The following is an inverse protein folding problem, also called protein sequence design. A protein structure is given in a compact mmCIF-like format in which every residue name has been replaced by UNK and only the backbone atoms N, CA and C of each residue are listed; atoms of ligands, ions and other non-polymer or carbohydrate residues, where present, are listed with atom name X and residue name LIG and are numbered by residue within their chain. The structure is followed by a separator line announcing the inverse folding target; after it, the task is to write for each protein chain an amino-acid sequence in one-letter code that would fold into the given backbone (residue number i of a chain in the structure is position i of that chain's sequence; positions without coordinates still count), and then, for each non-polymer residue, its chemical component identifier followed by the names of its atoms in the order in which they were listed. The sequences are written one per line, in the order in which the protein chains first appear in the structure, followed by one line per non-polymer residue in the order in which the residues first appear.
data_IF_941670582032
#
_entry.id   IF_941670582032
#
_cell.length_a   1.000
_cell.length_b   1.000
_cell.length_c   1.000
_cell.angle_alpha   90.00
_cell.angle_beta   90.00
_cell.angle_gamma   90.00
#
_symmetry.space_group_name_H-M   'P 1'
#
loop_
_entity.id
_entity.type
_entity.pdbx_description
1 polymer ?
#
# COMPACT_ATOMS: atom_id res chain seq x y z
N UNK A 1 5.95 -23.30 5.38
CA UNK A 1 4.33 -23.49 4.81
C UNK A 1 4.67 -23.38 3.56
N UNK A 2 3.71 -24.36 3.07
CA UNK A 2 3.46 -24.61 1.48
C UNK A 2 3.05 -23.60 1.03
N UNK A 3 4.07 -23.04 -0.37
CA UNK A 3 3.58 -22.13 -1.46
C UNK A 3 2.65 -22.15 -1.85
N UNK A 4 1.58 -22.83 -2.03
CA UNK A 4 0.20 -23.56 -2.83
C UNK A 4 -0.63 -22.70 -2.95
N UNK A 5 -0.61 -21.70 -1.96
CA UNK A 5 -1.82 -20.19 -2.69
C UNK A 5 -1.01 -19.65 -3.62
N UNK A 6 0.24 -19.28 -4.06
CA UNK A 6 0.78 -19.01 -5.15
C UNK A 6 0.47 -19.59 -6.07
N UNK A 7 -0.09 -20.80 -6.42
CA UNK A 7 -0.57 -21.55 -7.58
C UNK A 7 -1.43 -20.79 -8.38
N UNK A 8 -2.51 -20.44 -7.49
CA UNK A 8 -3.67 -19.70 -8.07
C UNK A 8 -3.92 -17.79 -8.74
N UNK A 9 -1.99 -17.61 -8.31
CA UNK A 9 -1.83 -16.55 -9.31
C UNK A 9 -1.01 -16.63 -10.35
N UNK A 10 -0.47 -15.78 -11.51
CA UNK A 10 -0.15 -15.40 -12.58
C UNK A 10 1.06 -14.55 -12.30
N UNK A 11 2.36 -14.77 -12.61
CA UNK A 11 3.11 -13.29 -12.67
C UNK A 11 3.16 -12.73 -13.90
N UNK A 12 3.14 -11.43 -13.36
CA UNK A 12 3.25 -10.14 -15.08
C UNK A 12 3.89 -9.67 -15.03
N UNK A 13 5.12 -9.51 -16.31
CA UNK A 13 5.33 -8.08 -16.13
C UNK A 13 4.84 -6.65 -15.82
N UNK A 14 5.65 -5.87 -15.76
CA UNK A 14 5.27 -4.48 -15.39
C UNK A 14 4.49 -3.58 -16.82
N UNK A 15 5.08 -4.57 -18.04
CA UNK A 15 4.69 -3.58 -19.13
C UNK A 15 3.17 -4.53 -19.71
N UNK A 16 2.55 -5.83 -18.88
CA UNK A 16 1.57 -6.53 -19.25
C UNK A 16 0.53 -5.52 -18.21
N UNK A 17 0.65 -5.32 -17.16
CA UNK A 17 -0.10 -4.88 -16.21
C UNK A 17 -0.92 -3.83 -16.68
N UNK A 18 -2.23 -4.44 -17.27
CA UNK A 18 -2.94 -3.87 -17.87
C UNK A 18 -3.98 -3.14 -17.01
N UNK A 19 -4.31 -1.32 -16.53
CA UNK A 19 -5.39 -1.36 -15.78
C UNK A 19 -5.31 0.58 -15.86
N UNK A 20 -6.19 0.86 -14.83
CA UNK A 20 -6.96 2.02 -14.89
C UNK A 20 -6.29 2.54 -14.19
N UNK A 21 -5.36 3.57 -14.20
CA UNK A 21 -4.63 4.02 -12.61
C UNK A 21 -5.21 4.88 -11.56
N UNK A 22 -6.00 5.67 -12.73
CA UNK A 22 -6.91 6.79 -11.14
C UNK A 22 -7.66 5.67 -11.01
N UNK A 23 -8.48 5.09 -11.52
CA UNK A 23 -9.25 4.18 -10.60
C UNK A 23 -8.75 3.42 -9.65
N UNK A 24 -7.99 2.37 -10.08
CA UNK A 24 -7.20 1.57 -9.40
C UNK A 24 -6.95 1.93 -7.72
N UNK A 25 -5.94 3.20 -7.71
CA UNK A 25 -5.90 3.65 -6.60
C UNK A 25 -6.92 4.45 -5.76
N UNK A 26 -7.51 5.09 -6.61
CA UNK A 26 -8.96 6.30 -6.30
C UNK A 26 -10.28 5.38 -5.43
N UNK A 27 -10.46 4.48 -6.62
CA UNK A 27 -11.99 3.97 -6.61
C UNK A 27 -11.91 2.43 -5.77
N UNK A 28 -10.95 1.75 -6.76
CA UNK A 28 -10.97 0.50 -5.62
C UNK A 28 -9.92 0.08 -4.17
N UNK A 29 -9.56 1.01 -4.39
CA UNK A 29 -8.45 1.22 -2.73
C UNK A 29 -7.52 0.20 -2.73
N UNK A 30 -6.65 0.22 -2.16
CA UNK A 30 -5.02 -0.88 -1.44
C UNK A 30 -5.05 -1.06 -0.30
N UNK A 31 -4.39 -1.66 -0.12
CA UNK A 31 -3.72 -2.40 1.34
C UNK A 31 -2.50 -2.34 1.17
N UNK A 32 -1.72 -1.32 1.62
CA UNK A 32 -0.43 -1.31 1.55
C UNK A 32 0.40 -2.05 2.78
N UNK A 33 1.09 -3.04 2.98
CA UNK A 33 1.74 -3.95 3.56
C UNK A 33 3.26 -4.01 4.09
N UNK A 34 3.59 -3.93 5.66
CA UNK A 34 4.97 -3.94 5.38
C UNK A 34 5.48 -4.37 7.03
N UNK A 35 6.53 -5.36 7.18
CA UNK A 35 6.35 -5.91 8.60
C UNK A 35 7.28 -7.35 8.39
N UNK A 36 7.06 -8.36 9.13
CA UNK A 36 8.23 -9.36 8.77
C UNK A 36 6.83 -10.68 9.10
N UNK A 37 6.93 -11.77 9.27
CA UNK A 37 5.65 -13.08 9.81
C UNK A 37 5.38 -12.60 11.15
N UNK A 38 6.08 -12.53 11.92
CA UNK A 38 6.25 -12.16 13.31
C UNK A 38 5.68 -11.27 13.97
N UNK A 39 5.60 -9.80 13.12
CA UNK A 39 4.80 -8.62 13.00
C UNK A 39 4.68 -7.70 11.93
N UNK A 40 3.40 -7.60 11.28
CA UNK A 40 3.07 -6.80 10.27
C UNK A 40 1.89 -6.06 10.43
N UNK A 41 2.09 -5.23 9.80
CA UNK A 41 0.76 -4.08 9.83
C UNK A 41 0.41 -3.81 8.31
N UNK A 42 -0.83 -3.42 8.21
CA UNK A 42 -1.63 -2.65 7.12
C UNK A 42 -2.68 -1.78 7.38
N UNK A 43 -2.56 -1.06 5.74
CA UNK A 43 -3.35 0.09 6.45
C UNK A 43 -3.80 0.01 4.65
N UNK A 44 -5.46 0.74 4.42
CA UNK A 44 -5.99 0.93 3.25
C UNK A 44 -5.45 2.43 2.47
N UNK A 45 -5.28 2.51 1.29
CA UNK A 45 -4.73 3.90 0.78
C UNK A 45 -5.92 3.62 -0.69
N UNK A 46 -6.21 5.08 -0.40
CA UNK A 46 -7.20 5.21 -1.69
C UNK A 46 -6.23 6.63 -2.59
N UNK A 47 -4.87 6.61 -2.50
CA UNK A 47 -3.73 7.38 -2.94
C UNK A 47 -2.40 7.19 -3.34
N UNK A 48 -2.19 7.27 -4.72
CA UNK A 48 -1.00 6.15 -5.23
C UNK A 48 -0.76 6.32 -6.48
N UNK A 49 0.08 6.43 -7.44
CA UNK A 49 0.13 5.91 -8.80
C UNK A 49 1.16 4.94 -9.42
N UNK A 50 1.15 4.59 -10.34
CA UNK A 50 2.75 3.56 -10.93
C UNK A 50 3.10 4.23 -12.12
N UNK A 51 4.22 3.73 -12.30
CA UNK A 51 5.14 4.83 -13.95
C UNK A 51 6.11 4.54 -13.37
N UNK A 52 7.01 4.97 -14.12
CA UNK A 52 8.44 4.89 -13.88
C UNK A 52 9.35 6.26 -14.16
N UNK A 53 10.58 5.44 -12.87
CA UNK A 53 11.60 6.40 -12.95
C UNK A 53 13.00 6.06 -13.09
N UNK A 54 13.90 6.40 -13.66
CA UNK A 54 15.16 5.88 -13.70
C UNK A 54 15.49 4.67 -14.46
N UNK A 55 14.38 4.63 -15.51
CA UNK A 55 14.44 3.26 -16.56
C UNK A 55 13.82 2.26 -15.80
N UNK A 56 13.29 2.04 -14.05
CA UNK A 56 12.78 0.78 -13.56
C UNK A 56 11.03 1.59 -13.57
N UNK A 57 9.80 0.33 -13.16
CA UNK A 57 8.82 0.63 -12.62
C UNK A 57 8.94 0.75 -11.70
N UNK A 58 7.45 1.86 -11.41
CA UNK A 58 7.34 2.22 -9.80
C UNK A 58 6.25 2.16 -8.95
N UNK A 59 6.10 2.60 -8.34
CA UNK A 59 4.67 2.49 -7.22
C UNK A 59 5.08 3.68 -6.16
N UNK A 60 3.93 4.88 -6.43
CA UNK A 60 4.34 5.70 -5.43
C UNK A 60 3.34 5.96 -4.27
N UNK A 61 3.26 5.60 -3.11
CA UNK A 61 1.95 5.64 -2.15
C UNK A 61 2.46 6.57 -0.79
N UNK A 62 1.57 7.28 -0.54
CA UNK A 62 1.33 8.36 0.75
C UNK A 62 0.73 7.83 2.04
N UNK A 63 1.75 7.88 2.74
CA UNK A 63 1.31 7.29 4.60
C UNK A 63 1.37 8.88 5.54
N UNK A 64 0.23 9.28 5.96
CA UNK A 64 0.47 10.52 7.16
C UNK A 64 1.72 10.17 8.43
N UNK A 65 2.15 10.69 8.61
CA UNK A 65 3.01 10.61 10.12
C UNK A 65 2.02 9.67 11.22
N UNK A 66 0.83 10.08 11.43
CA UNK A 66 0.17 9.54 12.47
C UNK A 66 -0.14 7.93 11.86
N UNK A 67 0.14 7.17 11.06
CA UNK A 67 -0.41 6.20 10.74
C UNK A 67 0.54 5.46 11.63
N UNK A 68 0.02 4.18 11.94
CA UNK A 68 0.53 2.96 12.55
C UNK A 68 1.76 2.74 11.84
N UNK A 69 1.10 2.11 10.58
CA UNK A 69 1.84 1.56 9.43
C UNK A 69 2.89 2.07 8.94
N UNK A 70 3.12 3.30 8.87
CA UNK A 70 4.34 4.05 8.95
C UNK A 70 5.42 3.55 9.63
N UNK A 71 5.55 3.33 11.10
CA UNK A 71 6.57 2.69 11.35
C UNK A 71 7.05 1.73 10.87
N UNK A 72 6.43 0.50 9.90
CA UNK A 72 6.91 -0.44 9.50
C UNK A 72 7.52 -0.13 8.43
N UNK A 73 6.82 0.88 7.42
CA UNK A 73 7.71 0.90 6.37
C UNK A 73 8.68 2.05 6.58
N UNK A 74 8.98 2.50 7.56
CA UNK A 74 10.58 3.18 7.86
C UNK A 74 11.28 2.20 8.05
N UNK A 75 11.18 0.95 8.89
CA UNK A 75 12.01 -0.26 9.32
C UNK A 75 12.07 -1.26 7.87
N UNK A 76 11.42 -1.31 7.14
CA UNK A 76 11.08 -2.04 6.17
C UNK A 76 11.90 -1.86 4.78
N UNK A 77 12.60 -2.49 3.95
CA UNK A 77 12.85 -2.07 2.55
C UNK A 77 11.92 -2.46 1.30
N UNK A 78 11.46 -3.61 2.11
CA UNK A 78 10.32 -4.60 1.36
C UNK A 78 8.58 -4.05 1.57
N UNK A 79 7.85 -4.40 0.69
CA UNK A 79 6.23 -3.99 1.16
C UNK A 79 5.64 -4.26 0.03
N UNK A 80 4.25 -4.72 -0.06
CA UNK A 80 3.47 -4.92 -0.81
C UNK A 80 2.36 -4.04 -1.08
N UNK A 81 1.98 -3.63 -2.42
CA UNK A 81 0.45 -2.77 -3.09
C UNK A 81 -0.65 -4.30 -3.08
N UNK A 82 -1.68 -4.36 -2.49
CA UNK A 82 -2.66 -5.55 -2.76
C UNK A 82 -3.90 -4.48 -3.27
N UNK A 83 -4.83 -5.07 -3.90
CA UNK A 83 -5.90 -4.58 -4.35
C UNK A 83 -6.52 -6.33 -4.46
N UNK A 84 -7.86 -6.23 -4.11
CA UNK A 84 -9.19 -6.93 -3.49
C UNK A 84 -10.50 -6.44 -4.65
N UNK A 85 -11.34 -8.00 -4.42
CA UNK A 85 -12.75 -7.83 -5.29
C UNK A 85 -13.43 -6.54 -4.88
N UNK A 86 -14.41 -6.10 -5.40
CA UNK A 86 -14.84 -4.68 -4.53
C UNK A 86 -16.17 -5.73 -3.56
N UNK A 87 -15.98 -6.44 -3.30
CA UNK A 87 -16.71 -7.51 -2.00
C UNK A 87 -16.38 -7.35 -0.81
N UNK A 88 -15.16 -6.76 -0.82
CA UNK A 88 -14.53 -6.16 0.05
C UNK A 88 -13.76 -5.22 0.61
N UNK A 89 -14.77 -4.29 0.47
CA UNK A 89 -15.19 -2.99 0.48
C UNK A 89 -14.76 -2.37 2.24
N UNK A 90 -16.08 -3.39 2.45
CA UNK A 90 -16.50 -3.15 4.50
C UNK A 90 -14.83 -3.50 4.73
N UNK A 91 -14.17 -4.65 4.49
CA UNK A 91 -12.45 -4.90 5.50
C UNK A 91 -11.77 -3.66 5.57
N UNK A 92 -11.86 -3.51 3.46
CA UNK A 92 -10.76 -1.97 3.22
C UNK A 92 -11.19 -0.99 4.29
N UNK A 93 -12.68 -0.68 4.32
CA UNK A 93 -12.77 0.48 4.96
C UNK A 93 -12.47 0.38 6.45
N UNK A 94 -12.71 -1.03 6.89
CA UNK A 94 -11.66 -1.00 8.28
C UNK A 94 -10.50 -1.14 9.05
N UNK A 95 -9.69 -1.76 8.08
CA UNK A 95 -8.41 -1.60 7.74
C UNK A 95 -7.94 0.09 7.38
N UNK A 96 -8.80 1.00 7.12
CA UNK A 96 -8.28 1.87 6.77
C UNK A 96 -8.77 2.98 7.84
N UNK A 97 -9.87 2.91 8.71
CA UNK A 97 -10.19 3.31 9.61
C UNK A 97 -9.53 2.88 11.38
N UNK A 98 -9.33 1.94 11.43
CA UNK A 98 -8.79 1.52 12.63
C UNK A 98 -7.41 1.57 12.75
N UNK A 99 -7.13 1.61 14.05
CA UNK A 99 -5.09 1.05 14.22
C UNK A 99 -4.75 0.08 14.86
N UNK A 100 -3.95 -0.57 13.88
CA UNK A 100 -3.55 -1.84 14.53
C UNK A 100 -2.33 -1.36 16.16
N UNK A 101 -1.95 -0.59 16.64
CA UNK A 101 -1.71 0.25 18.02
C UNK A 101 -2.71 -0.89 19.06
N UNK A 102 -4.27 -0.66 18.49
CA UNK A 102 -5.52 -0.61 19.93
C UNK A 102 -5.84 -2.24 19.54
N UNK A 103 -6.26 -3.01 18.56
CA UNK A 103 -6.25 -4.32 17.94
C UNK A 103 -5.81 -4.83 17.01
N UNK A 104 -5.96 -5.65 17.34
CA UNK A 104 -5.63 -7.00 15.58
C UNK A 104 -6.64 -6.83 15.00
N UNK A 105 -6.28 -5.91 14.15
CA UNK A 105 -7.72 -6.14 12.55
C UNK A 105 -7.32 -7.12 11.48
N UNK A 106 -6.24 -7.77 11.55
CA UNK A 106 -6.38 -8.80 10.75
C UNK A 106 -7.66 -10.13 10.93
N UNK A 107 -7.62 -10.24 12.61
CA UNK A 107 -8.57 -10.84 13.32
C UNK A 107 -10.08 -10.31 13.15
N UNK A 108 -9.70 -8.83 13.12
CA UNK A 108 -11.70 -8.31 13.09
C UNK A 108 -12.19 -8.34 11.42
N UNK A 109 -11.18 -8.65 10.20
CA UNK A 109 -11.42 -8.58 9.15
C UNK A 109 -11.48 -9.67 8.29
N UNK A 110 -10.80 -10.87 9.01
CA UNK A 110 -10.35 -12.27 8.70
C UNK A 110 -9.58 -11.95 7.68
N UNK A 111 -8.98 -11.34 7.15
CA UNK A 111 -7.82 -11.17 6.40
C UNK A 111 -6.13 -11.64 7.12
N UNK A 112 -5.60 -12.30 5.79
CA UNK A 112 -4.66 -13.26 6.49
C UNK A 112 -3.42 -13.04 5.97
N UNK A 113 -2.20 -12.56 6.69
CA UNK A 113 -1.42 -12.32 6.01
C UNK A 113 -0.41 -12.89 5.62
N UNK A 114 0.34 -13.19 5.19
CA UNK A 114 0.98 -14.23 4.36
C UNK A 114 2.70 -14.14 4.16
N UNK A 115 3.79 -14.68 3.79
CA UNK A 115 4.95 -14.42 3.42
C UNK A 115 5.25 -14.84 1.88
N UNK A 116 5.67 -13.88 1.48
CA UNK A 116 6.16 -13.69 0.18
C UNK A 116 7.21 -12.41 -0.35
N UNK A 117 8.22 -13.84 -0.62
CA UNK A 117 9.63 -13.05 -1.12
C UNK A 117 10.70 -12.05 -0.16
N UNK A 118 10.51 -12.05 1.28
CA UNK A 118 10.79 -11.53 2.34
C UNK A 118 9.84 -10.57 2.90
N UNK A 119 8.77 -10.17 2.35
CA UNK A 119 8.25 -9.08 2.69
C UNK A 119 6.39 -10.11 3.20
N UNK A 120 5.30 -9.06 3.60
CA UNK A 120 4.05 -9.67 4.00
C UNK A 120 3.13 -9.14 2.23
N UNK A 121 2.27 -9.94 2.04
CA UNK A 121 1.48 -10.03 1.66
C UNK A 121 -0.14 -9.77 2.24
N UNK A 122 -1.27 -9.92 1.60
CA UNK A 122 -2.58 -10.63 1.93
C UNK A 122 -3.27 -11.64 1.27
N UNK A 123 -3.52 -12.77 1.61
CA UNK A 123 -4.02 -14.04 0.81
C UNK A 123 -5.45 -13.74 -0.29
N UNK A 124 -6.02 -13.05 0.71
CA UNK A 124 -7.15 -12.38 -0.31
C UNK A 124 -6.98 -11.71 -1.51
N UNK A 125 -6.00 -10.89 -1.76
CA UNK A 125 -6.05 -10.05 -2.86
C UNK A 125 -5.94 -10.53 -4.42
N UNK A 126 -6.37 -9.64 -5.34
CA UNK A 126 -6.59 -10.03 -6.69
C UNK A 126 -5.59 -9.92 -7.01
N UNK A 127 -4.56 -8.72 -7.04
CA UNK A 127 -3.66 -8.18 -7.29
C UNK A 127 -2.43 -7.82 -6.33
N UNK A 128 -1.22 -8.34 -6.84
CA UNK A 128 -0.29 -7.89 -5.43
C UNK A 128 1.14 -7.56 -6.09
N UNK A 129 1.86 -6.10 -5.74
CA UNK A 129 2.97 -5.63 -6.05
C UNK A 129 3.75 -5.97 -4.76
N UNK A 130 5.01 -6.70 -5.33
CA UNK A 130 5.72 -6.86 -4.34
C UNK A 130 7.04 -5.40 -4.74
N UNK A 131 7.36 -4.69 -3.79
CA UNK A 131 7.71 -3.61 -3.78
C UNK A 131 9.64 -3.33 -2.77
N UNK A 132 10.48 -2.64 -3.48
CA UNK A 132 11.43 -2.52 -3.18
C UNK A 132 11.47 -0.64 -2.40
N UNK A 133 11.61 -0.44 -1.41
CA UNK A 133 11.73 1.39 -1.07
C UNK A 133 12.82 1.49 -1.79
N UNK A 134 12.99 2.80 -2.53
CA UNK A 134 13.91 3.26 -3.54
C UNK A 134 13.68 4.88 -2.77
N UNK A 135 13.18 5.10 -2.78
CA UNK A 135 13.02 6.74 -2.07
C UNK A 135 11.91 7.04 -0.91
N UNK A 136 12.07 7.50 0.36
CA UNK A 136 11.05 8.17 1.30
C UNK A 136 11.36 9.77 1.32
N UNK A 137 10.35 10.52 1.53
CA UNK A 137 10.37 11.90 2.07
C UNK A 137 9.12 12.80 2.11
N UNK A 138 9.54 13.58 2.69
CA UNK A 138 7.89 14.10 3.02
C UNK A 138 7.52 15.06 1.87
N UNK A 139 6.07 15.13 2.07
CA UNK A 139 5.36 16.07 0.70
C UNK A 139 4.98 17.41 2.12
N UNK A 140 6.12 18.33 1.57
CA UNK A 140 6.32 19.28 2.71
C UNK A 140 4.60 20.19 2.03
N UNK A 141 3.73 20.47 2.91
CA UNK A 141 2.21 21.61 2.01
C UNK A 141 2.88 22.81 1.76
N UNK A 142 3.66 23.56 2.00
CA UNK A 142 4.48 24.85 1.48
C UNK A 142 4.94 24.42 -0.03
N UNK A 143 5.65 23.62 -0.17
CA UNK A 143 5.51 23.23 -1.74
C UNK A 143 4.57 22.59 -2.82
N UNK A 144 3.42 22.45 -1.65
CA UNK A 144 1.92 22.42 -2.76
C UNK A 144 1.40 23.46 -3.36
N UNK A 145 1.44 23.68 -4.77
CA UNK A 145 0.64 24.87 -4.97
C UNK A 145 -0.72 25.13 -4.78
N UNK A 146 -1.45 26.04 -4.72
CA UNK A 146 -2.99 26.14 -4.51
C UNK A 146 -3.63 25.03 -5.65
N UNK A 147 -4.22 24.50 -4.93
CA UNK A 147 -5.28 23.69 -5.44
C UNK A 147 -6.59 23.25 -4.89
N UNK A 148 -7.60 22.75 -5.36
CA UNK A 148 -9.15 22.55 -4.51
C UNK A 148 -8.88 22.26 -3.59
N UNK A 149 -8.28 20.68 -3.24
CA UNK A 149 -8.27 20.26 -2.23
C UNK A 149 -7.05 20.43 -1.10
N UNK A 150 -6.57 21.08 -1.24
CA UNK A 150 -5.53 21.31 -0.14
C UNK A 150 -5.41 21.53 0.98
N UNK A 151 -6.60 23.31 1.13
CA UNK A 151 -7.22 23.18 2.95
C UNK A 151 -7.84 22.02 3.38
N UNK A 152 -8.55 21.08 2.62
CA UNK A 152 -9.49 19.97 3.37
C UNK A 152 -8.12 19.11 3.85
N UNK A 153 -7.34 18.74 3.46
CA UNK A 153 -5.96 17.75 3.69
C UNK A 153 -4.99 17.94 4.26
N UNK A 154 -4.63 18.99 4.80
CA UNK A 154 -3.85 19.64 5.09
C UNK A 154 -4.19 20.60 6.23
N UNK A 155 -4.34 20.63 7.55
CA UNK A 155 -4.01 21.69 8.62
C UNK A 155 -3.27 22.56 9.03
N UNK A 156 -3.44 23.69 8.47
CA UNK A 156 -2.59 24.91 8.45
C UNK A 156 -1.95 24.84 10.35
N UNK A 157 -2.54 24.61 11.38
CA UNK A 157 -2.12 24.78 12.79
C UNK A 157 -1.26 23.31 13.05
N UNK A 158 -1.56 22.56 12.23
CA UNK A 158 -0.67 21.38 12.46
C UNK A 158 0.75 21.08 11.62
N UNK A 159 1.99 21.67 12.08
CA UNK A 159 3.40 20.83 11.08
C UNK A 159 3.56 19.95 10.97
N UNK A 160 3.06 19.09 11.56
CA UNK A 160 3.48 17.40 11.48
C UNK A 160 2.23 16.87 10.49
N UNK A 161 1.05 17.71 10.04
CA UNK A 161 0.45 17.08 8.94
C UNK A 161 0.55 16.99 7.22
N UNK A 162 1.39 15.91 7.19
CA UNK A 162 1.90 16.20 5.98
C UNK A 162 1.87 14.95 5.97
N UNK A 163 2.43 13.96 4.65
CA UNK A 163 2.13 12.66 3.83
C UNK A 163 3.49 12.25 3.66
N UNK A 164 4.55 11.11 3.88
CA UNK A 164 5.59 10.94 3.35
C UNK A 164 5.06 9.90 2.37
N UNK A 165 5.66 10.45 1.13
CA UNK A 165 5.83 9.89 0.23
C UNK A 165 6.72 8.50 -0.18
N UNK A 166 6.45 7.84 -0.45
CA UNK A 166 7.25 5.95 -0.03
C UNK A 166 7.36 5.61 -1.85
N UNK A 167 8.62 5.72 -2.54
CA UNK A 167 8.67 4.91 -4.09
C UNK A 167 9.19 4.28 -3.72
N UNK A 168 8.49 2.63 -4.30
CA UNK A 168 8.58 2.09 -4.64
C UNK A 168 9.43 1.51 -6.01
N UNK A 169 10.40 0.45 -6.19
CA UNK A 169 10.59 -0.05 -7.55
C UNK A 169 9.31 -1.38 -7.20
N UNK A 170 8.88 -1.78 -8.61
CA UNK A 170 7.67 -2.67 -8.43
C UNK A 170 8.93 -3.99 -9.24
N UNK A 171 9.17 -5.18 -8.07
CA UNK A 171 9.65 -6.18 -8.20
C UNK A 171 9.06 -7.22 -8.73
N UNK A 172 8.22 -7.78 -8.57
CA UNK A 172 7.20 -8.57 -9.00
C UNK A 172 5.71 -8.17 -8.78
N UNK A 173 5.05 -8.65 -9.75
CA UNK A 173 3.15 -8.10 -10.09
C UNK A 173 3.05 -10.00 -10.07
N UNK A 174 1.51 -10.38 -9.06
CA UNK A 174 0.93 -11.59 -9.13
C UNK A 174 -0.41 -11.31 -9.53
N UNK A 175 -0.82 -11.57 -10.67
CA UNK A 175 -2.09 -11.18 -11.16
C UNK A 175 -3.27 -12.90 -11.04
N UNK A 176 -4.08 -12.67 -10.09
CA UNK A 176 -5.11 -13.89 -9.66
C UNK A 176 -5.63 -14.62 -11.13
N UNK A 177 -5.59 -15.49 -10.77
CA UNK A 177 -6.14 -16.51 -12.24
C UNK A 177 -7.60 -16.09 -12.81
#
# INVERSE_FOLDING_TARGET
MSKEWLSQYKEITPEDFQTKPFELYHKEWALVTAGTPEKCNSMTISWGGAGTYMSIPITNIYIRQERYTKKFFDEQELYTVCWFPESMKKELGYMGNHSGRDEDKYAKTGLKPIELDGTIAIEQATIIMVCKKIFDGPIDPKNICPCENKERYFDKNNPNDYHTMYMGQVLKILEKK
#
